data_IF_473622142111
#
_entry.id   IF_473622142111
#
_cell.length_a   1.000
_cell.length_b   1.000
_cell.length_c   1.000
_cell.angle_alpha   90.00
_cell.angle_beta   90.00
_cell.angle_gamma   90.00
#
_symmetry.space_group_name_H-M   'P 1'
#
loop_
_entity.id
_entity.type
_entity.pdbx_description
1 polymer ?
#
# COMPACT_ATOMS: atom_id res chain seq x y z
N UNK A 1 -0.96 1.30 17.28
CA UNK A 1 0.12 1.30 17.31
C UNK A 1 1.26 0.25 18.13
N UNK A 2 0.47 -0.23 19.57
CA UNK A 2 1.15 -1.41 19.85
C UNK A 2 0.74 -2.66 19.75
N UNK A 3 0.27 -3.39 18.42
CA UNK A 3 0.15 -4.61 18.90
C UNK A 3 0.94 -4.74 17.85
N UNK A 4 1.07 -4.52 16.27
CA UNK A 4 2.43 -4.78 15.50
C UNK A 4 3.70 -5.33 15.74
N UNK A 5 3.87 -3.71 16.27
CA UNK A 5 5.26 -3.85 16.64
C UNK A 5 5.53 -4.77 18.05
N UNK A 6 4.39 -5.00 18.67
CA UNK A 6 4.02 -6.13 19.62
C UNK A 6 4.63 -7.92 19.22
N UNK A 7 3.81 -7.87 18.31
CA UNK A 7 4.04 -8.81 17.33
C UNK A 7 5.54 -9.20 17.32
N UNK A 8 6.02 -8.46 16.37
CA UNK A 8 7.06 -8.39 15.37
C UNK A 8 8.52 -8.16 17.16
N UNK A 9 8.43 -7.36 17.93
CA UNK A 9 9.00 -7.52 19.08
C UNK A 9 8.82 -9.49 19.85
N UNK A 10 7.30 -9.70 20.08
CA UNK A 10 7.68 -11.40 20.69
C UNK A 10 7.83 -11.86 19.62
N UNK A 11 8.00 -11.87 17.87
CA UNK A 11 8.71 -12.90 17.41
C UNK A 11 9.73 -12.70 17.41
N UNK A 12 10.47 -11.57 17.32
CA UNK A 12 11.95 -11.15 17.74
C UNK A 12 12.28 -12.20 18.96
N UNK A 13 11.77 -11.82 20.03
CA UNK A 13 12.19 -12.49 21.20
C UNK A 13 11.92 -13.82 21.48
N UNK A 14 10.59 -14.45 21.05
CA UNK A 14 10.94 -15.58 20.47
C UNK A 14 11.98 -16.87 20.07
N UNK A 15 12.43 -15.83 18.65
CA UNK A 15 13.52 -16.23 18.06
C UNK A 15 15.22 -16.70 18.81
N UNK A 16 14.71 -15.29 19.17
CA UNK A 16 16.17 -15.30 19.52
C UNK A 16 16.28 -16.10 21.37
N UNK A 17 15.15 -16.67 22.03
CA UNK A 17 15.37 -17.32 22.72
C UNK A 17 15.40 -18.72 22.37
N UNK A 18 14.76 -19.10 21.59
CA UNK A 18 15.01 -20.37 20.65
C UNK A 18 16.69 -20.68 20.19
N UNK A 19 17.24 -19.76 19.35
CA UNK A 19 17.98 -19.60 19.34
C UNK A 19 19.35 -20.47 19.86
N UNK A 20 19.12 -19.23 21.27
CA UNK A 20 19.94 -19.57 22.63
C UNK A 20 19.87 -20.50 23.54
N UNK A 21 18.34 -21.00 23.80
CA UNK A 21 18.12 -22.87 23.68
C UNK A 21 18.53 -23.58 23.56
N UNK A 22 18.49 -23.70 21.93
CA UNK A 22 19.56 -24.96 21.00
C UNK A 22 20.75 -24.75 20.84
N UNK A 23 21.44 -23.94 20.89
CA UNK A 23 22.60 -23.70 20.93
C UNK A 23 23.26 -23.85 22.41
N UNK A 24 23.09 -23.57 23.46
CA UNK A 24 23.11 -24.26 24.65
C UNK A 24 22.84 -25.58 24.73
N UNK A 25 21.93 -26.17 24.46
CA UNK A 25 21.78 -27.49 24.71
C UNK A 25 22.51 -28.54 23.93
N UNK A 26 22.95 -27.92 22.87
CA UNK A 26 24.38 -28.37 21.55
C UNK A 26 25.60 -28.09 22.34
N UNK A 27 25.81 -27.30 23.14
CA UNK A 27 26.87 -27.06 23.65
C UNK A 27 27.08 -28.25 24.90
N UNK A 28 25.67 -28.34 25.41
CA UNK A 28 26.01 -29.41 26.19
C UNK A 28 26.19 -30.71 26.30
N UNK A 29 25.47 -30.84 24.90
CA UNK A 29 25.22 -32.25 24.42
C UNK A 29 26.80 -32.76 23.85
N UNK A 30 27.48 -31.79 23.07
CA UNK A 30 28.22 -31.98 22.37
C UNK A 30 29.92 -32.02 23.42
N UNK A 31 29.44 -31.63 24.26
CA UNK A 31 30.51 -31.13 25.92
C UNK A 31 32.19 -30.21 24.85
N UNK A 32 31.15 -29.79 24.21
CA UNK A 32 32.57 -28.43 23.69
C UNK A 32 32.35 -27.39 23.25
N UNK A 33 33.21 -26.28 24.58
CA UNK A 33 32.91 -24.72 24.59
C UNK A 33 32.85 -23.57 23.67
N UNK A 34 33.81 -24.46 22.20
CA UNK A 34 33.31 -23.78 21.01
C UNK A 34 32.41 -23.49 20.20
N UNK A 35 31.17 -23.92 20.69
CA UNK A 35 29.89 -23.69 20.42
C UNK A 35 29.39 -22.38 21.05
N UNK A 36 29.43 -21.86 21.84
CA UNK A 36 29.12 -20.76 22.72
C UNK A 36 29.82 -19.80 21.59
N UNK A 37 30.79 -19.49 21.10
CA UNK A 37 30.51 -18.29 20.32
C UNK A 37 29.88 -17.75 19.33
N UNK A 38 29.74 -19.34 18.46
CA UNK A 38 29.13 -19.93 17.41
C UNK A 38 27.86 -19.15 17.89
N UNK A 39 26.79 -19.77 18.93
CA UNK A 39 25.22 -19.07 18.98
C UNK A 39 25.45 -17.99 19.01
N UNK A 40 26.55 -17.14 20.09
CA UNK A 40 26.40 -15.87 19.84
C UNK A 40 26.64 -14.82 18.61
N UNK A 41 27.52 -15.69 18.10
CA UNK A 41 27.45 -14.71 16.44
C UNK A 41 26.01 -15.43 15.71
N UNK A 42 25.74 -16.36 15.71
CA UNK A 42 23.85 -16.88 15.11
C UNK A 42 23.55 -15.41 16.05
N UNK A 43 22.98 -15.13 17.42
CA UNK A 43 22.23 -14.61 17.75
C UNK A 43 22.25 -13.14 17.50
N UNK A 44 23.81 -12.38 17.11
CA UNK A 44 23.71 -11.40 16.98
C UNK A 44 23.67 -11.32 15.21
N UNK A 45 23.74 -12.11 14.60
CA UNK A 45 23.32 -11.34 13.09
C UNK A 45 21.92 -11.67 12.89
N UNK A 46 20.81 -12.49 13.16
CA UNK A 46 19.79 -12.99 13.99
C UNK A 46 19.24 -11.49 14.44
N UNK A 47 19.51 -10.90 15.63
CA UNK A 47 19.10 -9.73 15.70
C UNK A 47 19.54 -8.47 15.12
N UNK A 48 20.46 -8.31 14.40
CA UNK A 48 20.89 -7.18 13.25
C UNK A 48 20.20 -7.25 12.17
N UNK A 49 19.49 -8.50 11.18
CA UNK A 49 18.79 -8.79 10.53
C UNK A 49 17.32 -8.02 10.89
N UNK A 50 17.01 -8.75 12.28
CA UNK A 50 15.49 -8.63 12.73
C UNK A 50 15.06 -7.09 13.15
N UNK A 51 15.85 -6.58 14.08
CA UNK A 51 15.94 -5.54 14.43
C UNK A 51 16.01 -4.01 13.39
N UNK A 52 16.43 -4.45 12.30
CA UNK A 52 16.79 -3.12 11.07
C UNK A 52 15.65 -2.41 10.63
N UNK A 53 14.84 -3.21 10.58
CA UNK A 53 13.41 -2.88 10.11
C UNK A 53 12.20 -0.99 11.27
N UNK A 54 12.26 -2.44 12.18
CA UNK A 54 12.02 -1.51 13.47
C UNK A 54 12.57 0.29 13.86
N UNK A 55 14.13 -0.24 13.40
CA UNK A 55 14.94 0.77 14.00
C UNK A 55 15.42 1.88 12.77
N UNK A 56 14.86 1.04 11.48
CA UNK A 56 14.70 2.63 10.63
C UNK A 56 13.50 3.08 10.86
N UNK A 57 12.44 2.62 10.79
CA UNK A 57 11.14 3.11 11.43
C UNK A 57 11.29 4.08 12.92
N UNK A 58 11.97 3.42 13.49
CA UNK A 58 11.88 4.85 15.26
C UNK A 58 12.99 6.14 14.68
N UNK A 59 13.93 5.92 13.97
CA UNK A 59 14.79 6.91 13.42
C UNK A 59 13.88 7.49 12.34
N UNK A 60 13.18 7.03 11.83
CA UNK A 60 12.32 8.32 10.86
C UNK A 60 11.00 9.14 11.65
N UNK A 61 10.68 8.37 12.34
CA UNK A 61 9.29 8.83 13.31
C UNK A 61 9.96 10.02 14.19
N UNK A 62 11.18 9.95 14.47
CA UNK A 62 11.88 10.58 15.67
C UNK A 62 11.95 12.07 15.04
N UNK A 63 12.40 12.10 13.81
CA UNK A 63 12.46 13.35 12.87
C UNK A 63 10.78 13.80 12.44
N UNK A 64 10.71 15.40 12.76
CA UNK A 64 9.27 15.78 12.15
C UNK A 64 9.46 16.06 10.47
N UNK A 65 8.57 15.56 10.02
CA UNK A 65 7.99 15.92 8.70
C UNK A 65 8.53 17.25 7.90
N UNK A 66 9.23 17.55 6.98
CA UNK A 66 9.70 18.85 6.80
C UNK A 66 8.50 19.70 6.25
N UNK A 67 8.94 20.88 6.50
CA UNK A 67 7.56 21.67 5.86
C UNK A 67 7.40 21.70 4.58
N UNK A 68 8.27 21.90 3.88
CA UNK A 68 8.48 21.31 2.23
C UNK A 68 7.42 20.45 1.90
N UNK A 69 7.35 19.47 2.23
CA UNK A 69 6.50 18.17 2.11
C UNK A 69 5.12 17.90 2.46
N UNK A 70 5.10 18.67 3.70
CA UNK A 70 3.43 19.09 3.74
C UNK A 70 2.93 20.16 2.92
N UNK A 71 3.71 21.42 2.66
CA UNK A 71 3.30 22.25 1.13
C UNK A 71 3.06 21.18 -0.08
N UNK A 72 3.86 20.48 -0.58
CA UNK A 72 3.80 19.64 -1.80
C UNK A 72 2.72 18.91 -1.70
N UNK A 73 2.15 17.69 -0.47
CA UNK A 73 0.80 17.45 -0.02
C UNK A 73 -0.42 17.81 -0.10
N UNK A 74 -0.24 19.14 0.77
CA UNK A 74 -1.22 20.21 0.56
C UNK A 74 -2.02 20.50 -0.66
N UNK A 75 -0.83 20.46 -1.21
CA UNK A 75 -1.09 21.02 -3.16
C UNK A 75 -1.11 19.75 -3.87
N UNK A 76 -1.02 18.66 -3.72
CA UNK A 76 -1.06 17.58 -4.43
C UNK A 76 -1.97 16.51 -4.17
N UNK A 77 -2.22 16.52 -2.68
CA UNK A 77 -3.44 15.49 -2.47
C UNK A 77 -4.60 15.46 -1.95
N UNK A 78 -5.59 15.70 -2.50
CA UNK A 78 -6.77 16.26 -2.21
C UNK A 78 -7.04 15.45 -1.09
N UNK A 79 -7.19 14.11 -0.71
CA UNK A 79 -7.10 13.81 0.58
C UNK A 79 -6.53 14.05 1.76
N UNK A 80 -5.43 14.68 1.46
CA UNK A 80 -4.37 15.03 3.28
C UNK A 80 -5.12 16.34 3.15
N UNK A 81 -5.00 17.14 1.96
CA UNK A 81 -5.38 18.87 1.90
C UNK A 81 -6.84 18.76 3.23
N UNK A 82 -7.84 17.92 2.80
CA UNK A 82 -9.10 18.08 4.04
C UNK A 82 -9.34 17.14 4.94
N UNK A 83 -7.88 16.65 5.40
CA UNK A 83 -7.55 15.50 6.93
C UNK A 83 -7.96 16.79 7.87
N UNK A 84 -8.74 16.27 9.23
CA UNK A 84 -8.23 16.93 10.17
C UNK A 84 -6.58 17.17 10.74
N UNK A 85 -6.35 18.25 11.79
CA UNK A 85 -5.27 17.80 12.49
C UNK A 85 -4.50 16.83 12.90
N UNK A 86 -5.80 15.45 13.66
CA UNK A 86 -5.08 14.26 13.55
C UNK A 86 -4.96 13.45 12.75
N UNK A 87 -5.70 13.22 11.86
CA UNK A 87 -5.69 12.77 10.22
C UNK A 87 -3.98 13.44 9.56
N UNK A 88 -4.02 14.26 9.34
CA UNK A 88 -2.84 15.06 8.84
C UNK A 88 -1.82 14.04 9.76
N UNK A 89 -1.52 14.74 11.01
CA UNK A 89 -0.37 13.54 11.78
C UNK A 89 -0.30 11.99 11.59
N UNK A 90 -1.48 11.80 11.40
CA UNK A 90 -1.68 10.03 10.93
C UNK A 90 -0.67 9.93 9.53
N UNK A 91 -1.30 10.69 8.64
CA UNK A 91 -0.99 10.63 7.48
C UNK A 91 0.66 10.67 7.10
N UNK A 92 1.22 11.83 7.66
CA UNK A 92 2.41 12.38 7.43
C UNK A 92 3.42 11.32 8.48
N UNK A 93 2.86 10.47 9.26
CA UNK A 93 3.63 9.49 10.24
C UNK A 93 3.56 8.33 9.41
N UNK A 94 2.72 7.68 8.41
CA UNK A 94 2.60 6.65 7.39
C UNK A 94 3.33 7.19 6.01
N UNK A 95 3.57 7.99 5.95
CA UNK A 95 4.48 8.62 4.94
C UNK A 95 6.02 8.43 4.82
N UNK A 96 6.10 8.74 6.46
CA UNK A 96 7.71 8.47 7.15
C UNK A 96 7.89 6.77 7.07
N UNK A 97 7.18 6.43 7.63
CA UNK A 97 7.28 4.70 7.98
C UNK A 97 7.26 4.17 6.61
N UNK A 98 6.70 4.27 5.48
CA UNK A 98 6.60 4.32 4.12
C UNK A 98 8.31 4.40 3.75
N UNK A 99 8.34 5.34 3.61
CA UNK A 99 9.80 5.85 2.75
C UNK A 99 10.90 5.33 3.98
N UNK A 100 11.31 4.59 4.75
CA UNK A 100 11.79 3.98 5.60
C UNK A 100 12.06 3.04 5.50
N UNK A 101 11.04 2.18 4.66
CA UNK A 101 10.98 0.42 4.44
C UNK A 101 11.21 0.55 3.39
N UNK A 102 10.48 1.12 1.86
CA UNK A 102 10.51 1.33 1.07
C UNK A 102 11.85 2.47 0.43
N UNK A 103 12.10 1.72 -1.05
CA UNK A 103 12.78 2.51 -2.52
C UNK A 103 12.07 3.04 -3.32
N UNK A 104 12.06 4.27 -3.21
CA UNK A 104 11.62 4.79 -4.54
C UNK A 104 12.56 5.38 -5.33
N UNK A 105 12.44 4.74 -6.81
CA UNK A 105 13.64 4.71 -7.54
C UNK A 105 13.32 4.59 -8.93
N UNK A 106 13.79 5.23 -10.04
CA UNK A 106 13.84 5.27 -11.35
C UNK A 106 14.40 4.10 -11.96
N UNK A 107 14.59 3.55 -13.62
CA UNK A 107 15.31 2.53 -13.99
C UNK A 107 16.48 2.43 -13.81
N UNK A 108 17.19 1.55 -13.58
CA UNK A 108 18.56 1.40 -13.32
C UNK A 108 19.06 2.25 -11.85
N UNK A 109 18.11 2.30 -10.38
CA UNK A 109 18.47 2.81 -9.39
C UNK A 109 18.85 3.78 -9.42
N UNK A 110 18.13 4.86 -10.58
CA UNK A 110 18.64 6.49 -10.56
C UNK A 110 17.29 6.85 -9.55
N UNK A 111 17.77 8.26 -8.57
CA UNK A 111 17.21 9.20 -7.56
C UNK A 111 16.02 9.62 -8.45
N UNK A 112 14.70 10.15 -7.47
CA UNK A 112 13.34 10.47 -8.28
C UNK A 112 13.28 11.50 -7.00
N UNK A 113 12.90 12.97 -7.77
CA UNK A 113 12.56 13.86 -7.41
C UNK A 113 11.47 13.48 -6.16
N UNK A 114 11.40 14.21 -5.06
CA UNK A 114 10.91 14.33 -3.66
C UNK A 114 9.41 14.50 -4.33
N UNK A 115 9.27 15.05 -4.55
CA UNK A 115 7.75 15.05 -5.21
C UNK A 115 7.14 13.60 -5.56
N UNK A 116 7.79 13.06 -6.12
CA UNK A 116 7.52 11.87 -7.10
C UNK A 116 7.30 11.23 -6.22
N UNK A 117 8.57 10.84 -5.04
CA UNK A 117 8.22 9.85 -3.62
C UNK A 117 7.17 10.27 -3.13
N UNK A 118 6.61 11.19 -2.62
CA UNK A 118 5.67 11.64 -1.94
C UNK A 118 4.19 11.62 -2.75
N UNK A 119 4.39 11.66 -3.68
CA UNK A 119 2.80 11.14 -4.84
C UNK A 119 2.81 9.37 -4.50
N UNK A 120 3.66 9.01 -4.74
CA UNK A 120 3.74 7.19 -4.25
C UNK A 120 3.20 7.37 -2.58
N UNK A 121 4.45 7.86 -1.78
CA UNK A 121 3.77 7.68 -0.54
C UNK A 121 2.18 8.49 -0.15
N UNK A 122 1.83 9.26 -0.30
CA UNK A 122 0.16 9.81 -0.38
C UNK A 122 -0.63 8.43 -1.15
N UNK A 123 -0.18 8.05 -2.06
CA UNK A 123 -1.33 6.98 -2.42
C UNK A 123 -1.21 5.81 -1.25
N UNK A 124 -0.28 5.20 -0.61
CA UNK A 124 -0.08 4.61 0.26
C UNK A 124 -0.75 4.76 2.26
N UNK A 125 -0.68 6.09 2.23
CA UNK A 125 -0.86 6.42 3.19
C UNK A 125 -2.84 6.95 3.08
N UNK A 126 -3.17 7.16 1.97
CA UNK A 126 -4.59 7.09 1.99
C UNK A 126 -5.16 5.84 2.26
N UNK A 127 -4.60 4.84 1.60
CA UNK A 127 -5.66 3.39 1.61
C UNK A 127 -5.29 2.48 3.06
N UNK A 128 -4.31 2.84 3.82
CA UNK A 128 -3.70 3.16 4.97
C UNK A 128 -4.39 3.32 6.07
N UNK A 129 -5.02 4.62 6.05
CA UNK A 129 -5.87 5.78 6.67
C UNK A 129 -6.63 4.77 7.75
N UNK A 130 -7.29 4.10 7.33
CA UNK A 130 -8.44 2.89 7.94
C UNK A 130 -8.09 1.89 8.30
N UNK A 131 -7.29 1.00 7.90
CA UNK A 131 -6.24 0.20 8.21
C UNK A 131 -4.55 0.37 8.57
N UNK A 132 -4.64 0.93 9.69
CA UNK A 132 -3.57 1.18 10.06
C UNK A 132 -1.89 0.06 10.64
N UNK A 133 -3.18 -0.94 10.00
CA UNK A 133 -2.37 -1.92 10.10
C UNK A 133 -1.67 -2.96 9.40
N UNK A 134 -2.64 -2.98 8.05
CA UNK A 134 -2.40 -3.49 6.91
C UNK A 134 -0.89 -2.72 6.44
N UNK A 135 0.13 -3.79 6.13
CA UNK A 135 1.00 -3.33 4.89
C UNK A 135 1.13 -4.18 3.83
N UNK A 136 1.52 -3.35 2.66
CA UNK A 136 1.44 -4.07 1.55
C UNK A 136 2.71 -4.32 0.93
N UNK A 137 2.51 -6.33 0.17
CA UNK A 137 3.74 -7.27 0.71
C UNK A 137 4.34 -6.74 -0.84
N UNK A 138 4.92 -5.52 -0.84
CA UNK A 138 5.96 -4.72 -2.17
C UNK A 138 6.92 -5.62 -1.68
N UNK A 139 7.94 -5.97 -2.55
CA UNK A 139 9.38 -6.26 -2.64
C UNK A 139 9.89 -5.34 -3.16
N UNK A 140 11.53 -4.90 -3.43
CA UNK A 140 12.46 -4.17 -3.96
C UNK A 140 12.02 -3.32 -4.06
N UNK A 141 10.88 -2.20 -3.11
CA UNK A 141 10.34 -1.00 -3.42
C UNK A 141 9.09 -0.58 -4.24
N UNK A 142 9.16 0.54 -5.10
CA UNK A 142 8.65 1.30 -6.13
C UNK A 142 9.45 1.70 -7.14
N UNK A 143 9.26 1.39 -8.46
CA UNK A 143 10.25 1.48 -9.69
C UNK A 143 9.56 2.43 -10.88
N UNK A 144 9.65 4.00 -10.88
CA UNK A 144 9.38 4.90 -11.43
C UNK A 144 9.66 5.06 -13.01
N UNK A 145 8.81 4.46 -13.65
CA UNK A 145 9.06 4.75 -15.16
C UNK A 145 9.06 5.75 -15.67
N UNK A 146 10.43 6.61 -16.71
CA UNK A 146 10.12 7.74 -17.06
C UNK A 146 8.67 7.67 -18.14
N UNK A 147 8.38 8.69 -18.62
CA UNK A 147 6.88 8.65 -19.47
C UNK A 147 5.83 8.23 -19.62
N UNK A 148 5.22 8.32 -20.01
CA UNK A 148 3.51 8.04 -19.95
C UNK A 148 3.15 6.53 -19.69
N UNK A 149 4.00 6.11 -20.78
CA UNK A 149 3.56 3.87 -20.15
C UNK A 149 4.88 3.52 -20.67
N UNK A 150 4.80 2.22 -20.27
CA UNK A 150 5.65 1.00 -20.93
C UNK A 150 4.77 -0.01 -21.77
N UNK A 151 5.69 -1.04 -22.13
CA UNK A 151 5.28 -2.21 -22.43
C UNK A 151 5.85 -3.63 -21.64
N UNK A 152 4.68 -4.63 -22.20
CA UNK A 152 4.95 -5.92 -21.86
C UNK A 152 6.36 -6.11 -21.66
N UNK A 153 7.37 -5.86 -22.02
CA UNK A 153 9.07 -6.16 -21.89
C UNK A 153 9.45 -4.89 -21.63
N UNK A 154 8.37 -4.06 -20.43
CA UNK A 154 9.33 -2.97 -19.84
C UNK A 154 10.08 -1.70 -20.53
N UNK A 155 9.33 -1.62 -22.32
CA UNK A 155 9.71 -1.02 -23.01
C UNK A 155 9.07 0.70 -22.44
N UNK A 156 10.01 1.54 -22.26
CA UNK A 156 9.69 3.06 -22.48
C UNK A 156 9.07 3.24 -23.59
N UNK A 157 7.71 4.43 -23.37
CA UNK A 157 6.82 4.95 -24.14
C UNK A 157 6.07 4.03 -25.94
N UNK A 158 6.45 3.09 -24.83
CA UNK A 158 5.56 2.17 -26.09
C UNK A 158 4.73 1.06 -25.25
N UNK A 159 3.61 1.09 -25.58
CA UNK A 159 2.57 -0.09 -25.00
C UNK A 159 1.43 0.87 -24.72
N UNK A 160 0.75 0.59 -23.62
CA UNK A 160 -0.40 0.51 -22.92
C UNK A 160 -0.65 0.30 -21.16
N UNK A 161 0.38 -0.01 -21.03
CA UNK A 161 0.42 -0.01 -18.97
C UNK A 161 1.12 0.90 -18.66
N UNK A 162 0.21 1.59 -17.59
CA UNK A 162 0.82 3.36 -16.87
C UNK A 162 1.08 2.25 -14.94
N UNK A 163 0.78 0.78 -14.73
CA UNK A 163 1.36 0.66 -13.77
C UNK A 163 1.58 -1.09 -13.98
N UNK A 164 2.24 -1.57 -12.65
CA UNK A 164 1.91 -3.11 -12.54
C UNK A 164 2.38 -2.98 -11.11
N UNK A 165 1.32 -3.76 -10.52
CA UNK A 165 1.11 -4.35 -8.97
C UNK A 165 1.72 -6.03 -9.36
N UNK A 166 2.83 -6.29 -8.34
CA UNK A 166 3.04 -8.14 -8.48
C UNK A 166 3.66 -8.58 -7.28
N UNK A 167 2.89 -10.06 -7.05
CA UNK A 167 3.96 -10.27 -5.85
C UNK A 167 4.85 -10.46 -5.71
N UNK A 168 6.22 -10.57 -5.17
CA UNK A 168 7.30 -10.70 -5.40
C UNK A 168 8.38 -9.75 -6.14
N UNK A 169 7.70 -8.94 -6.66
CA UNK A 169 8.38 -7.79 -7.46
C UNK A 169 8.24 -6.01 -6.91
N UNK A 170 8.95 -5.32 -7.70
CA UNK A 170 8.34 -4.33 -7.14
C UNK A 170 7.20 -3.76 -7.86
N UNK A 171 6.31 -3.04 -6.92
CA UNK A 171 5.38 -1.78 -7.86
C UNK A 171 6.15 -0.94 -8.78
N UNK A 172 5.41 -1.10 -9.94
CA UNK A 172 5.98 -0.68 -11.10
C UNK A 172 4.96 0.94 -11.48
N UNK A 173 5.15 2.34 -11.95
CA UNK A 173 4.57 3.44 -12.24
C UNK A 173 5.22 4.06 -13.02
N UNK A 174 3.98 4.52 -13.87
CA UNK A 174 4.72 5.72 -14.91
C UNK A 174 5.19 6.74 -14.25
N UNK A 175 5.78 7.36 -14.33
CA UNK A 175 5.90 9.32 -13.27
C UNK A 175 5.11 10.10 -14.43
N UNK A 176 4.49 9.97 -15.22
CA UNK A 176 3.61 10.51 -16.49
C UNK A 176 2.46 10.28 -15.66
N UNK A 177 1.72 9.14 -15.81
CA UNK A 177 0.54 8.68 -15.51
C UNK A 177 0.54 9.03 -13.50
N UNK A 178 1.54 8.95 -12.66
CA UNK A 178 1.47 9.49 -11.16
C UNK A 178 0.98 10.58 -11.14
N UNK A 179 2.18 11.82 -11.84
CA UNK A 179 1.43 13.32 -12.38
C UNK A 179 0.27 13.29 -11.84
N UNK A 180 -0.45 12.88 -12.96
CA UNK A 180 -1.66 13.09 -13.88
C UNK A 180 -2.47 12.79 -12.75
N UNK A 181 -2.53 11.74 -12.11
CA UNK A 181 -3.36 10.99 -11.06
C UNK A 181 -3.66 11.85 -9.92
N UNK A 182 -2.59 12.88 -9.51
CA UNK A 182 -2.38 13.94 -7.80
C UNK A 182 -3.06 15.40 -8.87
N UNK A 183 -3.06 15.41 -10.30
CA UNK A 183 -3.17 16.59 -10.85
C UNK A 183 -4.87 17.36 -11.12
N UNK A 184 -5.35 16.53 -11.44
CA UNK A 184 -6.80 15.76 -11.56
C UNK A 184 -7.52 15.22 -10.45
N UNK A 185 -7.81 15.75 -8.97
CA UNK A 185 -7.92 14.39 -8.52
C UNK A 185 -9.67 14.52 -8.18
N UNK A 186 -10.22 14.62 -8.91
CA UNK A 186 -11.65 14.49 -9.17
C UNK A 186 -11.99 13.25 -10.48
N UNK A 187 -11.55 12.95 -11.40
CA UNK A 187 -11.20 12.74 -12.63
C UNK A 187 -11.40 11.04 -12.27
N UNK A 188 -11.29 10.47 -11.22
CA UNK A 188 -11.56 9.44 -10.98
C UNK A 188 -10.58 8.34 -11.55
N UNK A 189 -9.32 8.57 -12.05
CA UNK A 189 -8.11 8.31 -12.35
C UNK A 189 -6.79 8.31 -11.82
N UNK A 190 -6.47 7.15 -10.58
CA UNK A 190 -5.17 7.28 -10.16
C UNK A 190 -4.72 5.96 -10.27
N UNK A 191 -3.60 6.04 -11.18
CA UNK A 191 -3.03 4.98 -10.97
C UNK A 191 -1.83 4.43 -9.97
N UNK A 192 -2.05 5.26 -8.80
CA UNK A 192 -1.14 5.02 -7.58
C UNK A 192 -2.28 3.70 -6.39
N UNK A 193 -3.78 4.79 -6.43
CA UNK A 193 -4.51 3.66 -6.25
C UNK A 193 -5.20 2.79 -6.58
N UNK A 194 -5.38 2.50 -8.23
CA UNK A 194 -5.29 1.43 -8.66
C UNK A 194 -4.61 0.50 -8.39
N UNK A 195 -3.23 0.26 -8.50
CA UNK A 195 -2.48 -0.80 -8.24
C UNK A 195 -1.64 -0.88 -6.60
N UNK A 196 -2.16 -0.15 -6.27
CA UNK A 196 -2.55 -0.34 -4.57
C UNK A 196 -3.93 -1.38 -4.28
N UNK A 197 -4.92 -1.09 -5.01
CA UNK A 197 -5.77 -2.53 -4.94
C UNK A 197 -5.40 -3.66 -4.97
N UNK A 198 -4.73 -3.71 -5.93
CA UNK A 198 -4.45 -5.19 -6.60
C UNK A 198 -3.96 -5.93 -5.44
N UNK A 199 -2.78 -5.20 -4.81
CA UNK A 199 -2.23 -5.80 -4.16
C UNK A 199 -3.48 -6.32 -1.91
N UNK A 200 -4.31 -5.25 -2.57
CA UNK A 200 -5.56 -6.07 -1.46
C UNK A 200 -6.01 -7.64 -2.17
N UNK A 201 -6.62 -7.58 -2.99
CA UNK A 201 -7.07 -8.84 -3.77
C UNK A 201 -5.98 -10.07 -4.25
N UNK A 202 -4.45 -9.58 -4.40
CA UNK A 202 -3.54 -10.68 -4.54
C UNK A 202 -3.12 -11.31 -3.10
N UNK A 203 -3.53 -10.91 -1.91
CA UNK A 203 -3.08 -11.43 -0.80
C UNK A 203 -3.15 -12.96 -0.65
N UNK A 204 -4.33 -12.94 -1.08
CA UNK A 204 -4.95 -14.94 -1.19
C UNK A 204 -3.90 -15.65 -2.32
N UNK A 205 -3.45 -14.66 -2.75
CA UNK A 205 -2.00 -15.46 -4.01
C UNK A 205 -3.65 -15.14 -5.34
N UNK A 206 -4.69 -14.90 -5.38
CA UNK A 206 -5.01 -14.97 -6.62
C UNK A 206 -5.81 -13.14 -7.00
N UNK A 207 -6.07 -13.06 -8.19
CA UNK A 207 -6.27 -11.95 -8.94
C UNK A 207 -7.98 -11.94 -9.30
N UNK A 208 -9.01 -11.55 -8.37
CA UNK A 208 -10.50 -12.35 -8.35
C UNK A 208 -11.35 -10.76 -8.42
N UNK A 209 -10.88 -9.52 -8.04
CA UNK A 209 -11.17 -8.31 -7.69
C UNK A 209 -12.03 -8.86 -5.77
N UNK A 210 -11.22 -9.37 -5.19
CA UNK A 210 -12.09 -10.14 -3.91
C UNK A 210 -11.06 -9.33 -3.22
N UNK A 211 -10.72 -8.24 -1.98
CA UNK A 211 -9.71 -8.71 -0.89
C UNK A 211 -9.87 -9.90 -0.10
N UNK A 212 -8.65 -10.41 -0.20
CA UNK A 212 -8.46 -11.26 1.27
C UNK A 212 -9.51 -11.61 2.28
N UNK A 213 -10.09 -13.02 1.98
CA UNK A 213 -11.25 -13.57 2.91
C UNK A 213 -11.27 -12.95 4.45
N UNK A 214 -9.83 -12.84 5.05
CA UNK A 214 -9.68 -12.34 6.14
C UNK A 214 -9.78 -11.10 6.81
N UNK A 215 -10.10 -10.09 5.33
CA UNK A 215 -10.48 -8.97 5.26
C UNK A 215 -11.72 -8.57 5.55
N UNK A 216 -12.73 -9.36 5.07
CA UNK A 216 -13.84 -9.74 4.62
C UNK A 216 -14.61 -10.20 5.60
N UNK A 217 -14.78 -10.76 6.76
CA UNK A 217 -15.08 -11.68 7.52
C UNK A 217 -16.90 -12.08 7.43
N UNK A 218 -17.15 -12.97 6.96
CA UNK A 218 -18.81 -12.71 6.59
C UNK A 218 -19.26 -12.38 5.54
N UNK A 219 -18.40 -11.54 4.93
CA UNK A 219 -19.16 -10.49 3.79
C UNK A 219 -18.62 -10.65 2.52
N UNK A 220 -17.52 -12.19 1.80
CA UNK A 220 -17.44 -12.26 0.87
C UNK A 220 -18.25 -12.04 -0.22
N UNK A 221 -19.34 -13.52 -0.15
CA UNK A 221 -20.49 -13.49 -0.99
C UNK A 221 -20.75 -12.18 -1.45
N UNK A 222 -21.44 -11.48 -0.52
CA UNK A 222 -21.88 -9.96 -0.95
C UNK A 222 -20.75 -9.18 -1.57
N UNK A 223 -19.52 -9.07 -1.10
CA UNK A 223 -18.87 -8.29 -2.03
C UNK A 223 -18.64 -8.91 -3.36
N UNK A 224 -18.29 -9.69 -3.69
CA UNK A 224 -18.25 -10.47 -4.79
C UNK A 224 -19.46 -10.23 -5.86
N UNK A 225 -21.02 -10.04 -5.32
CA UNK A 225 -22.10 -10.33 -5.85
C UNK A 225 -21.92 -8.16 -6.15
N UNK A 226 -21.40 -7.37 -5.48
CA UNK A 226 -21.51 -6.37 -5.74
C UNK A 226 -20.31 -5.58 -6.73
N UNK A 227 -19.45 -6.35 -6.96
CA UNK A 227 -18.36 -6.07 -8.10
C UNK A 227 -18.68 -6.43 -9.06
N UNK A 228 -19.65 -8.18 -9.45
CA UNK A 228 -19.73 -8.57 -10.53
C UNK A 228 -20.85 -8.09 -10.70
N UNK A 229 -21.65 -7.28 -10.27
CA UNK A 229 -22.96 -6.71 -11.16
C UNK A 229 -21.96 -4.89 -11.46
N UNK A 230 -21.45 -4.58 -10.44
CA UNK A 230 -21.09 -3.52 -11.65
C UNK A 230 -19.95 -3.46 -12.59
N UNK A 231 -18.93 -4.63 -12.89
CA UNK A 231 -18.19 -5.23 -13.59
C UNK A 231 -19.13 -5.41 -15.02
N UNK A 232 -20.20 -6.29 -14.66
CA UNK A 232 -21.42 -6.39 -15.81
C UNK A 232 -22.10 -5.32 -16.46
N UNK A 233 -22.04 -4.48 -15.82
CA UNK A 233 -23.00 -2.96 -16.05
C UNK A 233 -21.63 -2.43 -17.07
N UNK A 234 -20.11 -2.42 -16.80
CA UNK A 234 -19.48 -1.98 -16.95
C UNK A 234 -19.11 -2.53 -18.41
N UNK A 235 -18.89 -3.37 -18.71
CA UNK A 235 -19.26 -4.40 -19.72
C UNK A 235 -20.12 -3.90 -20.79
N UNK A 236 -21.31 -3.58 -20.77
CA UNK A 236 -22.30 -2.99 -20.82
C UNK A 236 -22.08 -1.70 -21.61
N UNK A 237 -21.34 -0.86 -20.93
CA UNK A 237 -21.09 0.37 -20.93
C UNK A 237 -21.72 1.13 -20.04
N UNK A 238 -22.28 0.96 -19.50
CA UNK A 238 -23.51 1.81 -18.54
C UNK A 238 -22.77 1.92 -16.75
N UNK A 239 -21.58 1.22 -16.70
CA UNK A 239 -21.27 2.15 -15.06
C UNK A 239 -20.57 3.14 -15.11
N UNK A 240 -20.76 3.78 -14.04
CA UNK A 240 -19.66 5.50 -14.03
C UNK A 240 -18.45 4.94 -14.12
N UNK A 241 -17.67 3.43 -13.77
CA UNK A 241 -16.31 3.19 -13.86
C UNK A 241 -15.72 3.27 -15.05
N UNK A 242 -16.78 3.52 -16.27
CA UNK A 242 -15.88 3.12 -17.12
C UNK A 242 -15.64 2.14 -17.91
N UNK A 243 -15.62 1.78 -19.23
CA UNK A 243 -15.30 0.91 -19.96
C UNK A 243 -14.07 0.02 -19.69
N UNK A 244 -12.92 0.54 -18.86
CA UNK A 244 -11.95 -0.40 -18.30
C UNK A 244 -12.32 -1.14 -17.19
N UNK A 245 -13.00 -0.53 -16.63
CA UNK A 245 -13.69 -1.83 -15.47
C UNK A 245 -14.22 -3.06 -15.68
N UNK A 246 -14.47 -2.90 -17.06
CA UNK A 246 -15.36 -4.09 -17.97
C UNK A 246 -14.25 -4.95 -18.38
N UNK A 247 -13.15 -5.18 -18.16
CA UNK A 247 -11.86 -5.80 -18.61
C UNK A 247 -12.40 -6.93 -17.70
N UNK A 248 -12.14 -7.46 -16.33
CA UNK A 248 -12.27 -7.99 -15.33
C UNK A 248 -12.81 -7.73 -14.08
N UNK A 249 -13.48 -8.55 -13.21
CA UNK A 249 -13.67 -7.91 -11.48
C UNK A 249 -12.43 -7.54 -11.12
N UNK A 250 -11.28 -7.93 -10.90
CA UNK A 250 -10.26 -7.48 -10.02
C UNK A 250 -10.26 -5.58 -11.03
N UNK A 251 -10.08 -5.38 -12.24
CA UNK A 251 -9.92 -4.21 -12.70
C UNK A 251 -11.36 -3.22 -12.26
N UNK A 252 -12.14 -4.07 -12.23
CA UNK A 252 -13.52 -3.32 -11.74
C UNK A 252 -13.39 -2.75 -10.49
N UNK A 253 -12.86 -3.73 -9.07
CA UNK A 253 -12.19 -3.50 -8.43
C UNK A 253 -11.54 -2.35 -7.71
N UNK A 254 -9.88 -2.10 -8.92
CA UNK A 254 -9.26 -1.43 -8.61
C UNK A 254 -9.97 -0.26 -8.98
N UNK A 255 -10.67 0.14 -10.37
CA UNK A 255 -11.52 1.31 -11.01
C UNK A 255 -12.40 1.80 -9.55
N UNK A 256 -13.03 1.17 -9.28
CA UNK A 256 -13.90 1.80 -7.81
C UNK A 256 -13.16 2.54 -7.04
N UNK A 257 -11.96 1.56 -6.26
CA UNK A 257 -11.00 1.96 -5.02
C UNK A 257 -10.45 3.54 -5.61
N UNK A 258 -10.11 3.76 -6.89
CA UNK A 258 -9.79 4.81 -7.51
C UNK A 258 -10.87 5.72 -7.20
N UNK A 259 -12.33 5.94 -7.65
CA UNK A 259 -13.64 6.41 -7.50
C UNK A 259 -13.59 6.82 -6.09
N UNK A 260 -13.54 5.51 -5.50
CA UNK A 260 -13.77 5.66 -4.10
C UNK A 260 -12.68 6.89 -3.15
N UNK A 261 -11.40 7.25 -3.34
CA UNK A 261 -10.70 8.03 -2.90
C UNK A 261 -10.48 9.70 -3.84
N UNK A 262 -10.87 9.15 -5.00
CA UNK A 262 -10.74 10.76 -5.83
C UNK A 262 -12.26 11.64 -5.77
N UNK A 263 -13.36 10.52 -6.05
CA UNK A 263 -15.16 11.21 -6.67
C UNK A 263 -15.63 10.12 -5.93
N UNK A 264 -15.96 10.02 -4.44
CA UNK A 264 -16.81 8.83 -3.56
C UNK A 264 -18.40 9.49 -3.74
N UNK A 265 -18.32 11.33 -4.28
CA UNK A 265 -19.53 11.44 -3.95
C UNK A 265 -20.65 10.75 -5.26
N UNK A 266 -19.83 10.86 -6.61
CA UNK A 266 -20.39 10.14 -7.76
C UNK A 266 -20.63 8.94 -7.80
N UNK A 267 -19.74 8.29 -6.70
CA UNK A 267 -19.71 6.71 -6.28
C UNK A 267 -21.25 6.30 -5.65
N UNK A 268 -20.81 7.29 -4.56
CA UNK A 268 -22.35 7.17 -4.13
C UNK A 268 -23.75 7.52 -4.44
N UNK A 269 -23.86 8.46 -5.61
CA UNK A 269 -24.95 8.76 -6.17
C UNK A 269 -25.10 7.47 -7.00
N UNK A 270 -24.18 6.64 -7.74
CA UNK A 270 -24.36 5.84 -8.82
C UNK A 270 -24.11 4.06 -8.27
N UNK A 271 -23.84 4.18 -7.33
CA UNK A 271 -23.29 3.15 -6.57
C UNK A 271 -23.44 2.98 -5.04
N UNK A 272 -24.49 3.12 -4.15
CA UNK A 272 -24.08 3.86 -2.94
C UNK A 272 -24.17 1.93 -2.46
N UNK A 273 -24.91 1.02 -2.62
CA UNK A 273 -24.03 -0.27 -2.08
C UNK A 273 -22.69 -0.51 -2.52
N UNK A 274 -22.03 -0.14 -3.08
CA UNK A 274 -20.51 -0.81 -4.06
C UNK A 274 -19.97 0.79 -2.32
N UNK A 275 -20.20 1.55 -2.46
CA UNK A 275 -19.78 3.14 -1.86
C UNK A 275 -19.73 2.57 -0.35
N UNK A 276 -20.79 2.02 0.46
CA UNK A 276 -20.78 1.45 1.55
C UNK A 276 -20.08 0.11 1.78
N UNK A 277 -19.64 -0.83 0.58
CA UNK A 277 -18.83 -1.80 0.55
C UNK A 277 -17.68 -1.36 1.12
N UNK A 278 -17.01 -0.32 0.53
CA UNK A 278 -15.43 -0.09 0.54
C UNK A 278 -15.58 1.00 1.29
N UNK A 279 -16.62 1.72 1.98
CA UNK A 279 -16.93 2.41 3.35
C UNK A 279 -16.43 1.42 4.43
N UNK A 280 -17.05 0.52 4.42
CA UNK A 280 -16.80 -0.83 5.37
C UNK A 280 -15.39 -1.71 5.18
N UNK A 281 -15.27 -1.56 4.29
CA UNK A 281 -13.48 -2.35 3.51
C UNK A 281 -12.51 -1.64 4.30
N UNK A 282 -12.49 -0.12 3.60
CA UNK A 282 -11.44 0.58 4.12
C UNK A 282 -11.32 1.17 5.52
N UNK A 283 -12.31 1.22 6.24
CA UNK A 283 -13.16 1.82 7.69
C UNK A 283 -12.92 2.92 7.73
N UNK A 284 -12.99 3.87 6.77
CA UNK A 284 -13.02 5.24 6.55
C UNK A 284 -14.02 5.75 5.63
N UNK A 285 -14.70 7.46 5.72
CA UNK A 285 -15.54 7.79 4.74
C UNK A 285 -14.96 8.67 4.16
N UNK A 286 -15.04 8.31 2.94
CA UNK A 286 -13.96 9.37 2.40
C UNK A 286 -15.04 10.49 1.40
N UNK A 287 -16.17 10.09 1.45
CA UNK A 287 -17.08 11.72 0.99
C UNK A 287 -17.59 12.43 2.49
N UNK A 288 -17.25 12.04 3.50
CA UNK A 288 -16.88 12.84 4.94
C UNK A 288 -15.77 13.46 5.03
N UNK A 289 -14.78 12.93 4.70
CA UNK A 289 -13.20 13.11 4.47
C UNK A 289 -13.57 14.48 3.33
N UNK A 290 -13.92 14.33 2.36
CA UNK A 290 -13.40 15.33 1.18
C UNK A 290 -14.82 16.44 1.25
N UNK A 291 -15.84 16.07 1.62
CA UNK A 291 -17.19 16.95 1.42
C UNK A 291 -17.98 17.11 3.45
N UNK A 292 -17.21 17.62 3.95
CA UNK A 292 -17.49 17.73 5.56
C UNK A 292 -18.95 18.16 5.36
N UNK A 293 -19.26 18.97 4.82
CA UNK A 293 -20.68 19.67 4.79
C UNK A 293 -21.87 19.09 4.32
N UNK A 294 -21.49 17.65 3.32
CA UNK A 294 -22.19 16.92 2.40
C UNK A 294 -23.14 16.18 3.37
#
# INVERSE_FOLDING_TARGET
MQIIYKIDALFIAFYSLLILVVGTAFTIAAKNVIFIPITLLVEMVYLSVALRRPYKRYRALKKPIPEEWKQILAECSSFYKHLDQEGKERFERDIRVFLSDFSIESIRRQAVDIKIKLLVASGFAALLHGRPHWEPPIKDGVLVYPGDRFSRDYKIGIGNRVGQASINSPLIVSEESLKQGFRHPDDGHNVIYHELAHYFDLEDGQAEGIPAARMLPGKVARWRNIIQNEWKKALQGRSFLGPYAGTNEAEAFAVAVEFFFENPHVMKTNNPELYEALKDFFNIDTLKIMHPDS
#
